data_IF_087640530341
#
_entry.id   IF_087640530341
#
_cell.length_a   1.000
_cell.length_b   1.000
_cell.length_c   1.000
_cell.angle_alpha   90.00
_cell.angle_beta   90.00
_cell.angle_gamma   90.00
#
_symmetry.space_group_name_H-M   'P 1'
#
loop_
_entity.id
_entity.type
_entity.pdbx_description
1 polymer ?
#
# COMPACT_ATOMS: atom_id res chain seq x y z
N UNK A 1 9.20 11.26 -0.42
CA UNK A 1 10.43 11.05 -0.43
C UNK A 1 11.23 10.44 -1.60
N UNK A 2 12.02 10.93 -2.18
CA UNK A 2 12.62 10.03 -3.25
C UNK A 2 13.85 9.34 -2.35
N UNK A 3 14.09 7.81 -2.58
CA UNK A 3 15.04 7.19 -1.85
C UNK A 3 16.06 6.72 -3.02
N UNK A 4 15.74 6.57 -4.31
CA UNK A 4 16.60 5.86 -5.15
C UNK A 4 16.07 6.52 -6.70
N UNK A 5 17.01 6.58 -7.65
CA UNK A 5 15.59 6.69 -8.75
C UNK A 5 14.37 5.97 -9.28
N UNK A 6 14.49 5.08 -8.16
CA UNK A 6 13.22 3.96 -8.50
C UNK A 6 12.19 3.86 -7.78
N UNK A 7 12.44 4.47 -6.33
CA UNK A 7 11.89 4.48 -5.05
C UNK A 7 11.98 5.66 -4.57
N UNK A 8 10.09 5.57 -4.06
CA UNK A 8 9.72 6.82 -3.31
C UNK A 8 9.05 6.05 -2.10
N UNK A 9 8.91 7.23 -1.13
CA UNK A 9 8.02 6.25 -0.27
C UNK A 9 7.60 7.60 0.50
N UNK A 10 6.22 7.46 1.19
CA UNK A 10 5.86 8.07 2.15
C UNK A 10 5.53 7.81 3.56
N UNK A 11 6.16 8.45 4.53
CA UNK A 11 6.38 7.74 6.05
C UNK A 11 5.48 8.37 6.75
N UNK A 12 4.25 7.51 7.41
CA UNK A 12 3.33 8.08 8.24
C UNK A 12 3.87 7.49 9.57
N UNK A 13 3.58 8.97 10.34
CA UNK A 13 3.75 8.43 11.83
C UNK A 13 2.37 8.37 12.59
N UNK A 14 2.25 7.74 13.29
CA UNK A 14 1.41 7.45 14.87
C UNK A 14 0.72 8.51 15.40
N UNK A 15 -0.17 8.58 15.24
CA UNK A 15 -0.17 9.80 16.75
C UNK A 15 0.36 9.05 18.14
N UNK A 16 1.20 10.11 18.41
CA UNK A 16 1.64 9.34 19.81
C UNK A 16 0.34 9.65 21.17
N UNK A 17 -0.92 9.86 21.00
CA UNK A 17 -1.81 10.27 21.79
C UNK A 17 -2.59 9.08 21.30
N UNK A 18 -3.30 8.03 20.24
CA UNK A 18 -3.46 7.72 19.91
C UNK A 18 -3.72 6.14 21.04
N UNK A 19 -4.51 5.67 21.75
CA UNK A 19 -4.59 4.90 22.45
C UNK A 19 -3.86 3.44 21.61
N UNK A 20 -3.06 2.58 22.48
CA UNK A 20 -2.60 1.27 21.60
C UNK A 20 -1.76 1.52 20.55
N UNK A 21 -0.99 2.81 20.18
CA UNK A 21 -0.03 2.57 19.19
C UNK A 21 1.30 1.76 18.99
N UNK A 22 1.13 1.25 18.13
CA UNK A 22 2.14 0.03 17.95
C UNK A 22 3.59 0.34 17.40
N UNK A 23 3.26 1.03 16.04
CA UNK A 23 4.65 1.68 15.60
C UNK A 23 5.09 2.61 16.07
N UNK A 24 5.56 2.97 17.27
CA UNK A 24 6.13 4.22 17.38
C UNK A 24 7.36 5.15 16.01
N UNK A 25 7.76 4.03 14.99
CA UNK A 25 8.86 4.54 14.04
C UNK A 25 8.15 5.25 12.74
N UNK A 26 6.69 4.74 12.93
CA UNK A 26 5.47 4.70 12.42
C UNK A 26 5.84 3.78 10.63
N UNK A 27 5.21 3.61 9.83
CA UNK A 27 5.30 3.15 8.82
C UNK A 27 5.47 3.82 7.40
N UNK A 28 6.27 3.06 6.78
CA UNK A 28 6.39 3.51 5.10
C UNK A 28 5.93 2.73 4.40
N UNK A 29 5.39 3.69 3.13
CA UNK A 29 4.51 3.04 1.69
C UNK A 29 5.50 3.45 1.54
N UNK A 30 5.92 2.31 0.30
CA UNK A 30 6.62 2.27 -0.81
C UNK A 30 6.25 2.88 -2.23
N UNK A 31 6.25 3.41 -3.53
CA UNK A 31 6.55 3.39 -4.89
C UNK A 31 7.40 3.27 -5.55
N UNK A 32 7.37 2.63 -6.31
CA UNK A 32 9.07 1.29 -6.65
C UNK A 32 8.46 1.60 -8.30
N UNK A 33 9.07 2.36 -9.13
CA UNK A 33 8.89 2.69 -11.06
C UNK A 33 9.24 3.89 -11.04
N UNK A 34 9.01 4.15 -12.06
CA UNK A 34 8.99 5.20 -12.97
C UNK A 34 7.27 6.25 -12.57
N UNK A 35 8.09 7.50 -12.10
CA UNK A 35 6.33 8.63 -12.11
C UNK A 35 5.72 8.78 -12.94
N UNK A 36 6.64 9.11 -14.40
CA UNK A 36 6.18 9.56 -15.64
C UNK A 36 5.48 7.95 -16.25
N UNK A 37 5.74 7.15 -15.94
CA UNK A 37 5.16 5.69 -16.33
C UNK A 37 4.50 4.68 -15.29
N UNK A 38 4.65 3.73 -15.17
CA UNK A 38 4.07 3.06 -14.00
C UNK A 38 4.51 2.33 -12.83
N UNK A 39 4.21 2.63 -11.58
CA UNK A 39 4.93 2.23 -10.49
C UNK A 39 3.86 1.09 -9.97
N UNK A 40 4.62 0.42 -8.92
CA UNK A 40 4.06 -0.95 -7.78
C UNK A 40 3.84 0.16 -6.69
N UNK A 41 2.69 -0.53 -5.69
CA UNK A 41 2.92 0.04 -4.65
C UNK A 41 3.20 -0.69 -4.07
N UNK A 42 3.75 -0.34 -2.33
CA UNK A 42 4.25 -1.76 -1.36
C UNK A 42 3.45 -1.47 -0.31
N UNK A 43 2.17 -2.25 0.31
CA UNK A 43 1.78 -1.90 1.68
C UNK A 43 0.29 -0.92 1.17
N UNK A 44 -0.28 -0.91 2.10
CA UNK A 44 -1.44 0.30 1.98
C UNK A 44 -1.93 0.68 3.54
N UNK A 45 -0.97 0.27 4.49
CA UNK A 45 -1.03 1.24 5.75
C UNK A 45 -2.40 0.62 6.43
N UNK A 46 -2.65 1.46 7.55
CA UNK A 46 -3.69 0.77 9.01
C UNK A 46 -5.07 1.88 8.18
N UNK A 47 -6.46 1.23 8.96
CA UNK A 47 -7.24 1.47 8.13
C UNK A 47 -8.07 2.77 8.15
N UNK A 48 -7.00 3.62 9.10
CA UNK A 48 -7.42 5.31 9.47
C UNK A 48 -7.31 6.29 8.31
N UNK A 49 -8.26 7.49 8.09
CA UNK A 49 -8.41 8.39 7.27
C UNK A 49 -7.41 8.72 6.84
N UNK A 50 -6.52 9.06 7.86
CA UNK A 50 -5.63 10.26 7.41
C UNK A 50 -4.48 9.65 6.95
N UNK A 51 -3.99 8.38 7.18
CA UNK A 51 -3.28 7.61 6.99
C UNK A 51 -3.47 7.35 5.15
N UNK A 52 -4.84 6.75 4.44
CA UNK A 52 -5.00 6.43 3.17
C UNK A 52 -5.31 8.13 3.02
N UNK A 53 -5.63 9.14 3.33
CA UNK A 53 -5.32 10.15 2.71
C UNK A 53 -4.11 10.57 2.68
N UNK A 54 -2.88 10.43 3.09
CA UNK A 54 -1.80 10.78 3.16
C UNK A 54 -1.37 10.14 2.49
N UNK A 55 -1.14 8.07 1.86
CA UNK A 55 -1.08 7.81 0.95
C UNK A 55 -1.60 8.20 -0.58
N UNK A 56 -2.96 8.99 -0.42
CA UNK A 56 -3.26 9.04 -1.83
C UNK A 56 -2.48 10.56 -2.29
N UNK A 57 -2.35 11.47 -1.34
CA UNK A 57 -1.91 12.55 -1.64
C UNK A 57 -0.37 12.72 -1.98
N UNK A 58 0.43 11.62 -1.46
CA UNK A 58 1.56 11.45 -2.17
C UNK A 58 1.25 10.78 -3.86
N UNK A 59 0.83 10.05 -3.76
CA UNK A 59 0.38 9.88 -5.18
C UNK A 59 0.26 10.41 -6.42
N UNK A 60 -0.66 11.71 -5.89
CA UNK A 60 -0.82 12.60 -6.64
C UNK A 60 0.18 13.66 -6.26
N UNK A 61 1.22 13.84 -5.07
CA UNK A 61 2.41 14.44 -5.22
C UNK A 61 3.34 14.15 -6.89
N UNK A 62 3.58 12.91 -6.66
CA UNK A 62 4.13 12.02 -7.82
C UNK A 62 3.48 12.21 -9.70
N UNK A 63 2.72 12.98 -9.61
CA UNK A 63 1.66 13.00 -10.64
C UNK A 63 0.54 12.13 -11.12
N UNK A 64 0.33 11.83 -9.91
CA UNK A 64 -0.86 10.29 -10.15
C UNK A 64 -0.34 8.93 -11.36
N UNK A 65 0.57 8.84 -11.05
CA UNK A 65 1.43 7.82 -11.91
C UNK A 65 0.66 6.16 -12.10
N UNK A 66 0.30 5.79 -12.83
CA UNK A 66 -0.54 4.55 -13.21
C UNK A 66 -0.16 3.44 -11.94
N UNK A 67 -0.66 3.13 -11.18
CA UNK A 67 -0.22 1.74 -10.55
C UNK A 67 -0.55 0.92 -10.97
N UNK A 68 0.48 -0.10 -11.35
CA UNK A 68 -0.03 -1.23 -12.09
C UNK A 68 -0.13 -2.74 -11.03
N UNK A 69 0.01 -2.45 -9.77
CA UNK A 69 -0.26 -3.92 -8.93
C UNK A 69 0.19 -2.77 -7.29
N UNK A 70 -0.73 -3.20 -6.34
CA UNK A 70 -0.48 -3.39 -5.05
C UNK A 70 0.03 -4.26 -4.33
N UNK A 71 1.33 -4.66 -3.99
CA UNK A 71 2.09 -5.37 -3.48
C UNK A 71 2.00 -5.70 -1.83
N UNK A 72 1.28 -6.40 -1.00
CA UNK A 72 1.24 -6.71 -0.19
C UNK A 72 2.85 -7.49 1.06
N UNK A 73 3.29 -7.22 1.83
CA UNK A 73 4.35 -7.72 2.31
C UNK A 73 4.03 -8.57 2.75
N UNK A 74 3.32 -8.49 4.49
CA UNK A 74 2.40 -9.57 5.24
C UNK A 74 1.06 -8.87 5.39
N UNK A 75 0.21 -9.51 6.42
CA UNK A 75 -0.97 -9.23 6.88
C UNK A 75 -1.50 -8.28 8.30
N UNK A 76 -0.23 -7.77 8.40
CA UNK A 76 -0.42 -6.65 9.86
C UNK A 76 -1.13 -5.64 9.14
N UNK A 77 -1.95 -4.93 10.46
CA UNK A 77 -3.15 -3.99 9.83
C UNK A 77 -2.32 -2.57 9.68
N UNK A 78 -1.28 -2.24 9.77
CA UNK A 78 -0.79 -1.18 9.22
C UNK A 78 -0.05 -1.68 7.71
N UNK A 79 0.20 -2.39 7.10
CA UNK A 79 0.27 -2.74 5.70
C UNK A 79 -1.18 -3.41 5.00
N UNK A 80 -2.36 -3.60 5.61
CA UNK A 80 -3.28 -4.09 4.89
C UNK A 80 -4.50 -3.44 5.32
N UNK A 81 -4.56 -2.72 6.65
CA UNK A 81 -5.97 -2.17 6.71
C UNK A 81 -6.39 -0.97 5.92
N UNK A 82 -5.73 -0.23 5.13
CA UNK A 82 -6.57 0.98 4.33
C UNK A 82 -6.62 0.14 2.59
N UNK A 83 -6.58 -1.35 2.35
CA UNK A 83 -6.01 -1.93 1.27
C UNK A 83 -7.43 -1.66 0.37
N UNK A 84 -8.74 -1.76 0.93
CA UNK A 84 -9.28 -1.81 0.42
C UNK A 84 -10.10 -0.07 -0.06
N UNK A 85 -10.19 0.84 0.12
CA UNK A 85 -9.94 2.13 0.17
C UNK A 85 -8.72 2.65 -1.10
N UNK A 86 -7.75 2.07 -0.84
CA UNK A 86 -6.38 2.35 -1.45
C UNK A 86 -6.82 1.89 -2.93
N UNK A 87 -7.07 0.18 -3.01
CA UNK A 87 -7.69 -0.50 -3.99
C UNK A 87 -8.92 -0.10 -4.88
N UNK A 88 -9.94 1.02 -4.23
CA UNK A 88 -10.95 0.99 -4.74
C UNK A 88 -10.50 2.47 -5.85
N UNK A 89 -9.76 3.31 -5.28
CA UNK A 89 -9.45 4.55 -5.88
C UNK A 89 -7.88 4.34 -7.09
N UNK A 90 -7.19 3.56 -6.64
CA UNK A 90 -6.13 3.24 -8.22
C UNK A 90 -6.38 2.25 -8.64
N UNK A 91 -7.68 1.20 -8.77
CA UNK A 91 -8.14 0.43 -9.49
C UNK A 91 -7.32 -0.70 -10.31
N UNK A 92 -6.67 -1.69 -9.13
CA UNK A 92 -5.37 -2.25 -9.60
C UNK A 92 -5.11 -3.46 -9.22
N UNK A 93 -4.59 -4.69 -9.50
CA UNK A 93 -4.69 -5.55 -8.83
C UNK A 93 -3.91 -5.78 -7.57
N UNK A 94 -4.14 -6.46 -6.97
CA UNK A 94 -3.42 -6.36 -4.99
C UNK A 94 -2.52 -8.45 -5.45
N UNK A 95 -1.07 -8.18 -5.23
CA UNK A 95 -0.75 -9.10 -5.23
C UNK A 95 0.42 -9.66 -3.86
N UNK A 96 0.50 -10.86 -3.35
CA UNK A 96 0.65 -11.27 -1.74
C UNK A 96 1.09 -12.70 -2.25
N UNK A 97 1.51 -13.32 -1.12
CA UNK A 97 2.04 -14.47 -1.02
C UNK A 97 0.79 -15.07 -1.17
N UNK A 98 1.23 -16.64 -1.60
CA UNK A 98 -0.23 -17.45 -1.33
C UNK A 98 -0.74 -17.63 -0.71
N UNK A 99 -0.50 -18.03 1.04
CA UNK A 99 -1.37 -17.88 2.03
C UNK A 99 -1.73 -16.88 1.76
N UNK A 100 -1.73 -15.39 2.10
CA UNK A 100 -2.42 -14.42 2.30
C UNK A 100 -3.33 -14.27 1.44
N UNK A 101 -3.25 -14.77 0.05
CA UNK A 101 -4.29 -14.69 -1.02
C UNK A 101 -6.13 -14.79 -0.63
N UNK A 102 -6.47 -16.03 0.46
CA UNK A 102 -7.65 -16.18 1.02
C UNK A 102 -8.01 -14.94 1.98
N UNK A 103 -7.32 -14.62 2.68
CA UNK A 103 -7.50 -13.42 3.59
C UNK A 103 -7.98 -12.24 2.87
N UNK A 104 -7.15 -11.51 2.09
CA UNK A 104 -7.00 -10.34 1.52
C UNK A 104 -8.27 -10.29 0.34
N UNK A 105 -8.68 -11.43 -0.62
CA UNK A 105 -10.06 -12.17 -1.26
C UNK A 105 -11.52 -12.01 -0.38
N UNK A 106 -11.21 -12.31 0.94
CA UNK A 106 -12.39 -12.35 1.75
C UNK A 106 -12.27 -10.71 2.28
N UNK A 107 -11.40 -9.75 2.28
CA UNK A 107 -11.17 -8.71 3.20
C UNK A 107 -11.76 -7.63 1.83
N UNK A 108 -11.14 -7.63 0.90
CA UNK A 108 -11.48 -7.00 -0.51
C UNK A 108 -13.19 -7.39 -0.99
N UNK A 109 -13.72 -8.57 -1.12
CA UNK A 109 -14.64 -8.97 -1.95
C UNK A 109 -14.93 -8.58 -3.15
N UNK A 110 -13.43 -8.94 -3.73
CA UNK A 110 -13.47 -8.82 -5.54
C UNK A 110 -12.63 -9.45 -5.89
N UNK A 111 -12.25 -10.07 -6.72
CA UNK A 111 -11.59 -10.89 -7.91
C UNK A 111 -10.55 -9.95 -8.10
N UNK A 112 -9.94 -9.14 -7.45
CA UNK A 112 -9.09 -8.60 -7.85
C UNK A 112 -7.39 -8.91 -6.96
N UNK A 113 -7.23 -9.81 -6.00
CA UNK A 113 -6.06 -10.47 -5.39
C UNK A 113 -5.50 -11.63 -6.66
N UNK A 114 -4.05 -11.49 -6.80
CA UNK A 114 -3.16 -12.36 -7.55
C UNK A 114 -2.61 -12.86 -6.54
N UNK A 115 -1.99 -14.38 -6.42
CA UNK A 115 -1.22 -14.77 -5.72
C UNK A 115 0.37 -14.75 -6.79
N UNK A 116 1.42 -14.04 -6.06
CA UNK A 116 2.81 -14.33 -6.42
C UNK A 116 3.20 -15.89 -6.94
N UNK A 117 3.69 -15.98 -7.45
CA UNK A 117 3.96 -17.38 -7.97
C UNK A 117 5.56 -17.35 -7.68
N UNK A 118 6.20 -18.25 -7.64
CA UNK A 118 7.72 -18.12 -6.98
C UNK A 118 8.49 -18.23 -8.58
N UNK A 119 9.59 -17.04 -8.25
CA UNK A 119 10.23 -16.45 -8.84
C UNK A 119 9.69 -14.94 -10.30
N UNK A 120 8.88 -14.70 -9.25
CA UNK A 120 7.89 -13.38 -10.00
C UNK A 120 8.81 -12.44 -9.13
#
# INVERSE_FOLDING_TARGET
>A
MQITEHVYSTHILEDQNTFGAMHPGGTQIYFVGDPNGEMVMVDSGEPYRAWTRQILDYHAELGRPKISAILITHGHGDHIGGLDRIQDVLDCPVRCHPKLEPRLTHQLGKGCVESLRYRE
#
